data_IF_791439243129
#
_entry.id   IF_791439243129
#
_cell.length_a   1.000
_cell.length_b   1.000
_cell.length_c   1.000
_cell.angle_alpha   90.00
_cell.angle_beta   90.00
_cell.angle_gamma   90.00
#
_symmetry.space_group_name_H-M   'P 1'
#
loop_
_entity.id
_entity.type
_entity.pdbx_description
1 polymer ?
#
# COMPACT_ATOMS: atom_id res chain seq x y z
N UNK A 1 -12.68 -1.87 -0.18
CA UNK A 1 -11.90 -3.06 -1.56
C UNK A 1 -12.80 -3.75 -2.31
N UNK A 2 -14.54 -3.32 -2.27
CA UNK A 2 -15.12 -3.69 -3.24
C UNK A 2 -14.86 -3.09 -4.84
N UNK A 3 -14.74 -1.58 -4.96
CA UNK A 3 -14.72 -1.39 -6.56
C UNK A 3 -13.35 -2.10 -7.43
N UNK A 4 -12.15 -2.06 -6.30
CA UNK A 4 -10.70 -3.10 -6.91
C UNK A 4 -10.53 -3.87 -7.20
N UNK A 5 -12.17 -5.34 -5.83
CA UNK A 5 -12.43 -6.48 -6.66
C UNK A 5 -13.97 -6.48 -8.00
N UNK A 6 -14.57 -5.33 -7.90
CA UNK A 6 -14.94 -5.67 -9.49
C UNK A 6 -14.51 -5.34 -10.68
N UNK A 7 -13.18 -4.39 -10.42
CA UNK A 7 -12.67 -3.75 -11.58
C UNK A 7 -11.29 -4.42 -11.88
N UNK A 8 -10.72 -4.93 -11.24
CA UNK A 8 -9.37 -6.32 -11.44
C UNK A 8 -9.77 -7.56 -11.93
N UNK A 9 -9.94 -7.99 -13.06
CA UNK A 9 -9.92 -9.23 -13.15
C UNK A 9 -9.02 -10.39 -12.93
N UNK A 10 -9.53 -11.35 -12.59
CA UNK A 10 -9.19 -12.81 -12.20
C UNK A 10 -7.72 -13.05 -12.58
N UNK A 11 -6.40 -12.97 -11.86
CA UNK A 11 -4.82 -12.84 -11.88
C UNK A 11 -4.51 -11.49 -12.59
N UNK A 12 -5.34 -10.31 -12.50
CA UNK A 12 -4.94 -9.22 -12.50
C UNK A 12 -4.22 -8.48 -11.65
N UNK A 13 -3.08 -7.56 -11.91
CA UNK A 13 -2.31 -7.12 -11.13
C UNK A 13 -2.57 -5.60 -11.06
N UNK A 14 -2.16 -5.45 -9.57
CA UNK A 14 -1.84 -3.87 -9.05
C UNK A 14 -0.92 -3.68 -8.67
N UNK A 15 0.01 -2.50 -8.37
CA UNK A 15 0.60 -1.99 -7.25
C UNK A 15 -0.04 -0.66 -6.70
N UNK A 16 0.64 -0.51 -5.36
CA UNK A 16 -0.18 0.19 -4.53
C UNK A 16 1.29 0.56 -3.70
N UNK A 17 0.92 2.01 -3.85
CA UNK A 17 2.14 2.78 -3.04
C UNK A 17 1.43 3.66 -1.94
N UNK A 18 1.47 3.33 -0.40
CA UNK A 18 1.14 4.13 0.41
C UNK A 18 2.15 4.80 1.49
N UNK A 19 1.96 5.27 2.87
CA UNK A 19 2.52 5.77 3.74
C UNK A 19 3.21 4.33 4.89
N UNK A 20 4.31 4.20 4.65
CA UNK A 20 4.53 3.50 5.67
C UNK A 20 4.22 3.14 6.93
N UNK A 21 4.57 2.28 8.23
CA UNK A 21 4.40 2.45 9.33
C UNK A 21 5.38 3.11 9.53
N UNK A 22 5.74 4.13 11.00
CA UNK A 22 6.67 5.32 11.33
C UNK A 22 6.38 6.12 10.28
N UNK A 23 6.06 6.29 9.12
CA UNK A 23 5.71 7.98 8.52
C UNK A 23 5.23 8.78 9.08
N UNK A 24 5.24 9.15 8.42
CA UNK A 24 4.01 10.60 8.50
C UNK A 24 2.38 10.02 9.34
N UNK A 25 2.07 10.97 10.21
CA UNK A 25 0.37 10.69 10.79
C UNK A 25 -0.53 11.65 10.02
N UNK A 26 0.30 13.09 9.40
CA UNK A 26 -0.53 14.09 8.14
C UNK A 26 0.16 14.49 7.15
N UNK A 27 -0.89 14.27 6.07
CA UNK A 27 -0.34 14.92 4.84
C UNK A 27 -1.36 15.69 3.85
N UNK A 28 -0.76 17.10 3.87
CA UNK A 28 -1.76 18.32 3.44
C UNK A 28 -3.13 18.87 4.88
N UNK A 29 -2.38 17.95 6.00
CA UNK A 29 -3.23 18.27 6.92
C UNK A 29 -4.22 17.52 7.10
N UNK A 30 -4.57 17.02 6.67
CA UNK A 30 -5.39 15.65 6.58
C UNK A 30 -4.31 14.24 7.84
N UNK A 31 -5.23 13.52 8.41
CA UNK A 31 -4.70 12.22 8.83
C UNK A 31 -4.97 11.23 7.23
N UNK A 32 -3.90 10.90 7.69
CA UNK A 32 -3.49 9.57 6.73
C UNK A 32 -3.29 8.17 7.66
N UNK A 33 -3.66 7.45 6.95
CA UNK A 33 -3.53 5.76 7.03
C UNK A 33 -2.04 5.39 6.82
N UNK A 34 -1.27 4.19 7.65
CA UNK A 34 -0.12 3.96 7.52
C UNK A 34 -0.31 2.34 7.51
N UNK A 35 0.00 2.14 6.33
CA UNK A 35 0.10 0.55 6.11
C UNK A 35 1.65 -0.72 6.08
N UNK A 36 1.84 -1.54 6.76
CA UNK A 36 2.68 -2.84 5.97
C UNK A 36 2.47 -3.51 5.25
N UNK A 37 3.06 -4.88 5.29
CA UNK A 37 2.58 -5.64 4.73
C UNK A 37 1.13 -6.45 4.81
N UNK A 38 1.07 -6.64 6.29
CA UNK A 38 0.14 -7.17 7.10
C UNK A 38 -0.84 -6.48 7.18
N UNK A 39 -0.95 -5.21 7.08
CA UNK A 39 -2.17 -4.11 7.67
C UNK A 39 -2.57 -4.28 5.78
N UNK A 40 -1.92 -4.06 4.97
CA UNK A 40 -2.64 -4.04 3.23
C UNK A 40 -3.19 -5.57 3.32
N UNK A 41 -2.69 -6.75 3.71
CA UNK A 41 -3.06 -8.21 3.48
C UNK A 41 -4.66 -7.81 4.03
N UNK A 42 -4.42 -7.11 5.19
CA UNK A 42 -5.47 -7.45 6.02
C UNK A 42 -6.93 -6.49 5.29
N UNK A 43 -6.23 -5.31 5.29
CA UNK A 43 -7.58 -4.40 4.40
C UNK A 43 -7.96 -4.93 2.73
N UNK A 44 -7.03 -5.69 2.19
CA UNK A 44 -7.40 -6.30 0.66
C UNK A 44 -8.23 -7.15 1.17
N UNK A 45 -7.89 -8.52 1.94
CA UNK A 45 -8.60 -9.71 2.08
C UNK A 45 -8.26 -10.62 1.26
N UNK A 46 -8.75 -12.11 1.25
CA UNK A 46 -8.36 -13.12 0.92
C UNK A 46 -8.79 -12.99 -0.79
N UNK A 47 -9.15 -12.16 -1.17
CA UNK A 47 -9.08 -12.25 -2.65
C UNK A 47 -8.01 -11.69 -3.67
N UNK A 48 -6.98 -11.56 -2.90
CA UNK A 48 -5.45 -11.02 -3.36
C UNK A 48 -4.51 -11.79 -2.48
N UNK A 49 -3.96 -11.50 -3.30
CA UNK A 49 -2.32 -11.93 -2.55
C UNK A 49 -0.99 -11.18 -3.13
N UNK A 50 -0.07 -10.85 -1.91
CA UNK A 50 0.87 -10.56 -2.21
C UNK A 50 1.95 -11.13 -3.30
N UNK A 51 2.68 -10.52 -4.14
CA UNK A 51 4.02 -11.11 -4.78
C UNK A 51 4.98 -10.61 -4.18
N UNK A 52 5.33 -9.31 -4.24
CA UNK A 52 6.27 -8.25 -3.14
C UNK A 52 5.95 -7.09 -2.74
N UNK A 53 6.40 -7.33 -1.78
CA UNK A 53 6.16 -6.33 -0.76
C UNK A 53 7.56 -5.60 0.01
N UNK A 54 7.45 -4.31 0.17
CA UNK A 54 8.52 -3.24 0.08
C UNK A 54 8.48 -1.94 0.62
N UNK A 55 9.68 -1.61 1.68
CA UNK A 55 9.23 -0.40 2.25
C UNK A 55 10.54 0.33 1.44
N UNK A 56 10.05 1.36 1.05
CA UNK A 56 11.12 2.55 1.00
C UNK A 56 11.57 3.61 2.05
N UNK A 57 12.62 4.27 2.17
CA UNK A 57 13.44 5.62 2.59
C UNK A 57 13.26 6.55 1.50
N UNK A 58 12.44 7.27 1.35
CA UNK A 58 12.29 8.49 0.50
C UNK A 58 13.16 9.62 1.16
N UNK A 59 14.01 10.76 1.06
CA UNK A 59 14.23 11.90 1.34
C UNK A 59 13.49 12.69 0.55
N UNK A 60 12.82 13.61 1.48
CA UNK A 60 12.28 15.20 0.52
C UNK A 60 13.09 15.95 -0.09
N UNK A 61 12.78 16.68 -0.56
CA UNK A 61 13.53 17.86 -1.20
C UNK A 61 14.05 18.86 -0.32
N UNK A 62 13.06 18.84 0.86
CA UNK A 62 13.60 19.14 2.01
C UNK A 62 14.57 18.03 3.27
N UNK A 63 15.13 17.31 2.63
CA UNK A 63 15.79 16.44 3.39
C UNK A 63 15.33 15.78 4.74
N UNK A 64 14.02 15.59 4.87
CA UNK A 64 13.39 15.36 5.80
C UNK A 64 12.80 14.01 5.03
N UNK A 65 13.55 13.04 6.33
CA UNK A 65 13.36 10.62 5.56
C UNK A 65 11.46 11.11 5.58
N UNK A 66 10.64 10.26 4.55
CA UNK A 66 9.47 9.67 4.87
C UNK A 66 9.58 8.52 4.07
N UNK A 67 8.81 7.92 4.98
CA UNK A 67 8.95 6.03 4.64
C UNK A 67 7.29 5.75 3.90
N UNK A 68 8.00 4.86 2.59
CA UNK A 68 7.06 4.77 2.00
C UNK A 68 6.39 3.39 1.99
N UNK A 69 5.24 2.49 2.18
CA UNK A 69 5.19 0.90 1.71
C UNK A 69 4.91 0.70 0.32
N UNK A 70 4.99 -0.09 -0.82
CA UNK A 70 4.88 -0.40 -1.95
C UNK A 70 4.46 -2.19 -1.87
N UNK A 71 3.68 -2.52 -2.60
CA UNK A 71 3.16 -3.90 -2.65
C UNK A 71 2.22 -3.82 -4.21
N UNK A 72 2.77 -5.11 -4.84
CA UNK A 72 2.59 -5.60 -5.94
C UNK A 72 1.73 -7.00 -5.45
N UNK A 73 0.06 -6.88 -5.76
CA UNK A 73 -0.75 -8.10 -5.52
C UNK A 73 -1.43 -8.10 -6.60
N UNK A 74 -1.89 -9.79 -6.87
CA UNK A 74 -2.58 -10.44 -7.71
C UNK A 74 -3.73 -10.48 -7.47
N UNK A 75 -4.79 -10.77 -7.79
CA UNK A 75 -6.36 -11.25 -7.78
C UNK A 75 -6.50 -12.49 -7.96
N UNK A 76 -6.70 -13.38 -6.87
CA UNK A 76 -6.85 -14.74 -7.45
C UNK A 76 -8.27 -15.16 -7.64
N UNK A 77 -8.38 -16.20 -7.94
CA UNK A 77 -9.47 -16.80 -8.44
C UNK A 77 -10.99 -17.15 -7.46
#
# INVERSE_FOLDING_TARGET
MELLNRSLPIGGHFVVGTFAKGGPYKCSGLTICQYDEATMRAELGPSFEPLNCSEYHHTTPSGKPQLFFFGVFRKKE
#
